data_IF_629073119536
#
_entry.id   IF_629073119536
#
_cell.length_a   1.000
_cell.length_b   1.000
_cell.length_c   1.000
_cell.angle_alpha   90.00
_cell.angle_beta   90.00
_cell.angle_gamma   90.00
#
_symmetry.space_group_name_H-M   'P 1'
#
loop_
_entity.id
_entity.type
_entity.pdbx_description
1 polymer ?
#
# COMPACT_ATOMS: atom_id res chain seq x y z
N UNK A 1 -15.75 21.42 -30.53
CA UNK A 1 -16.40 20.02 -30.50
C UNK A 1 -14.72 19.05 -30.24
N UNK A 2 -14.50 18.47 -29.11
CA UNK A 2 -13.04 18.26 -29.05
C UNK A 2 -13.67 16.46 -28.91
N UNK A 3 -13.45 15.36 -29.82
CA UNK A 3 -13.84 13.88 -29.50
C UNK A 3 -13.00 13.32 -29.57
N UNK A 4 -12.80 13.06 -28.14
CA UNK A 4 -11.51 12.44 -27.65
C UNK A 4 -11.85 11.03 -27.75
N UNK A 5 -10.98 9.85 -28.48
CA UNK A 5 -11.06 8.64 -28.42
C UNK A 5 -10.79 7.90 -27.52
N UNK A 6 -12.48 6.84 -27.33
CA UNK A 6 -12.82 6.11 -26.39
C UNK A 6 -11.51 5.17 -26.07
N UNK A 7 -10.83 5.24 -25.06
CA UNK A 7 -9.91 4.33 -24.67
C UNK A 7 -10.44 3.12 -24.02
N UNK A 8 -10.90 1.81 -24.79
CA UNK A 8 -11.81 1.01 -24.33
C UNK A 8 -11.02 -0.21 -23.92
N UNK A 9 -10.33 0.13 -22.52
CA UNK A 9 -9.39 -0.58 -21.54
C UNK A 9 -10.84 -2.14 -21.48
N UNK A 10 -10.59 -2.93 -22.31
CA UNK A 10 -11.06 -4.50 -21.98
C UNK A 10 -10.19 -5.30 -21.04
N UNK A 11 -10.28 -4.83 -19.79
CA UNK A 11 -9.93 -5.57 -18.42
C UNK A 11 -11.32 -7.21 -18.92
N UNK A 12 -10.53 -8.03 -18.71
CA UNK A 12 -11.60 -8.97 -18.88
C UNK A 12 -11.74 -9.56 -16.94
N UNK A 13 -13.00 -9.73 -16.81
CA UNK A 13 -13.39 -10.02 -15.62
C UNK A 13 -12.85 -9.51 -14.00
N UNK A 14 -12.14 -9.03 -14.12
CA UNK A 14 -11.55 -7.91 -12.93
C UNK A 14 -12.26 -6.88 -12.62
N UNK A 15 -13.08 -7.21 -11.19
CA UNK A 15 -13.72 -5.89 -10.49
C UNK A 15 -12.33 -5.25 -10.05
N UNK A 16 -12.27 -4.28 -10.39
CA UNK A 16 -11.40 -2.92 -10.28
C UNK A 16 -11.95 -2.08 -9.35
N UNK A 17 -11.21 -1.41 -8.36
CA UNK A 17 -12.21 -0.41 -7.47
C UNK A 17 -12.22 0.77 -8.54
N UNK A 18 -11.45 1.44 -9.26
CA UNK A 18 -11.54 2.41 -9.84
C UNK A 18 -12.74 1.61 -11.19
N UNK A 19 -13.58 1.98 -11.57
CA UNK A 19 -14.46 1.63 -12.81
C UNK A 19 -14.97 2.82 -13.58
N UNK A 20 -15.85 3.00 -14.89
CA UNK A 20 -16.50 3.87 -15.39
C UNK A 20 -17.85 3.40 -15.36
N UNK A 21 -18.43 4.56 -14.96
CA UNK A 21 -20.19 3.71 -14.91
C UNK A 21 -20.50 4.41 -16.25
N UNK A 22 -22.13 3.85 -16.40
CA UNK A 22 -22.91 4.11 -17.69
C UNK A 22 -22.92 5.51 -17.84
N UNK A 23 -22.86 6.28 -17.02
CA UNK A 23 -23.31 7.86 -17.27
C UNK A 23 -22.25 8.73 -17.81
N UNK A 24 -20.96 7.96 -17.80
CA UNK A 24 -19.80 8.59 -18.57
C UNK A 24 -18.67 8.48 -17.50
N UNK A 25 -18.78 8.59 -15.86
CA UNK A 25 -17.63 9.26 -14.92
C UNK A 25 -17.24 8.02 -14.65
N UNK A 26 -15.93 8.50 -14.03
CA UNK A 26 -14.86 7.72 -13.52
C UNK A 26 -15.50 7.49 -12.00
N UNK A 27 -15.58 6.37 -11.13
CA UNK A 27 -15.76 6.46 -10.07
C UNK A 27 -14.82 5.42 -9.32
N UNK A 28 -14.35 5.72 -8.20
CA UNK A 28 -13.56 4.93 -7.44
C UNK A 28 -14.26 4.10 -5.90
N UNK A 29 -14.53 3.01 -5.70
CA UNK A 29 -15.92 2.24 -5.09
C UNK A 29 -17.20 3.05 -5.36
N UNK A 30 -16.78 4.00 -4.47
CA UNK A 30 -18.87 4.94 -4.66
C UNK A 30 -18.68 5.86 -4.94
N UNK A 31 -17.77 6.59 -5.29
CA UNK A 31 -17.35 8.15 -5.13
C UNK A 31 -17.13 8.56 -6.52
N UNK A 32 -17.82 9.25 -7.05
CA UNK A 32 -17.79 10.15 -8.43
C UNK A 32 -15.61 11.18 -8.02
N UNK A 33 -15.17 10.44 -9.02
CA UNK A 33 -13.99 11.56 -9.09
C UNK A 33 -13.71 12.63 -8.96
N UNK A 34 -14.67 12.61 -9.99
CA UNK A 34 -14.87 14.41 -10.27
C UNK A 34 -15.39 15.06 -9.39
N UNK A 35 -16.01 14.45 -8.30
CA UNK A 35 -16.45 15.24 -6.82
C UNK A 35 -15.32 16.04 -6.15
N UNK A 36 -14.78 14.63 -5.98
CA UNK A 36 -13.62 14.68 -5.19
C UNK A 36 -12.76 15.90 -5.85
N UNK A 37 -12.37 15.65 -7.28
CA UNK A 37 -11.37 16.80 -7.74
C UNK A 37 -12.14 18.12 -7.55
N UNK A 38 -13.63 18.24 -7.45
CA UNK A 38 -13.91 19.79 -7.26
C UNK A 38 -13.98 20.06 -5.78
N UNK A 39 -13.44 19.24 -4.56
CA UNK A 39 -13.76 19.84 -3.11
C UNK A 39 -11.70 19.53 -3.10
N UNK A 40 -10.82 19.16 -4.46
CA UNK A 40 -9.55 19.49 -3.32
C UNK A 40 -8.96 20.58 -4.24
N UNK A 41 -7.84 21.50 -4.02
CA UNK A 41 -6.82 22.52 -4.36
C UNK A 41 -6.92 21.98 -5.70
N UNK A 42 -6.75 22.50 -7.40
CA UNK A 42 -6.90 21.97 -8.70
C UNK A 42 -4.91 21.67 -8.77
N UNK A 43 -4.53 20.32 -8.09
CA UNK A 43 -3.21 20.00 -8.24
C UNK A 43 -2.97 18.91 -8.74
N UNK A 44 -2.57 17.77 -8.97
CA UNK A 44 -2.03 16.77 -9.27
C UNK A 44 -2.14 15.87 -7.88
N UNK A 45 -3.21 14.60 -7.74
CA UNK A 45 -3.47 14.12 -6.53
C UNK A 45 -3.32 12.25 -6.47
N UNK A 46 -3.28 11.96 -5.70
CA UNK A 46 -3.01 10.18 -5.36
C UNK A 46 -4.64 9.97 -4.63
N UNK A 47 -5.25 9.27 -5.51
CA UNK A 47 -6.56 8.53 -4.80
C UNK A 47 -6.40 7.17 -4.42
N UNK A 48 -6.07 6.83 -3.18
CA UNK A 48 -6.00 5.64 -3.33
C UNK A 48 -6.72 5.06 -2.15
N UNK A 49 -7.77 4.13 -2.43
CA UNK A 49 -8.69 3.00 -1.59
C UNK A 49 -8.40 2.12 -0.64
N UNK A 50 -8.58 2.48 0.88
CA UNK A 50 -8.49 1.59 2.07
C UNK A 50 -9.05 -0.23 1.63
N UNK A 51 -9.93 -0.29 0.95
CA UNK A 51 -11.05 -1.32 0.89
C UNK A 51 -10.17 -1.75 0.21
N UNK A 52 -9.90 -1.56 -1.05
CA UNK A 52 -9.20 -2.23 -2.47
C UNK A 52 -7.38 -2.68 -1.58
N UNK A 53 -7.16 -2.07 -0.66
CA UNK A 53 -5.56 -2.68 -0.45
C UNK A 53 -6.06 -3.89 0.94
N UNK A 54 -7.10 -3.63 1.62
CA UNK A 54 -7.42 -4.43 2.30
C UNK A 54 -8.11 -5.97 1.89
N UNK A 55 -8.65 -5.94 0.41
CA UNK A 55 -8.63 -6.52 -0.25
C UNK A 55 -7.66 -7.83 -0.69
N UNK A 56 -7.07 -6.64 -0.62
CA UNK A 56 -5.33 -7.44 -1.76
C UNK A 56 -4.64 -8.19 -0.66
N UNK A 57 -4.51 -7.57 0.65
CA UNK A 57 -3.72 -8.46 1.72
C UNK A 57 -4.42 -9.36 2.15
N UNK A 58 -5.74 -8.82 2.39
CA UNK A 58 -6.36 -10.36 2.68
C UNK A 58 -6.42 -11.97 1.15
N UNK A 59 -6.25 -11.34 0.58
CA UNK A 59 -5.98 -12.16 -0.99
C UNK A 59 -4.54 -13.13 -0.88
N UNK A 60 -3.42 -11.90 -0.61
CA UNK A 60 -2.03 -12.33 -0.01
C UNK A 60 -2.19 -13.47 1.32
N UNK A 61 -3.01 -13.25 1.65
CA UNK A 61 -3.07 -14.15 3.66
C UNK A 61 -2.65 -15.46 3.40
N UNK A 62 -3.84 -16.36 2.68
CA UNK A 62 -3.30 -17.83 2.58
C UNK A 62 -2.27 -18.26 1.17
N UNK A 63 -2.04 -17.52 0.30
CA UNK A 63 -0.56 -16.89 -0.29
C UNK A 63 0.80 -17.08 -0.26
N UNK A 64 0.42 -16.07 1.07
CA UNK A 64 2.28 -15.80 2.25
C UNK A 64 1.99 -16.80 3.53
N UNK A 65 1.28 -17.44 3.27
CA UNK A 65 1.24 -18.16 4.79
C UNK A 65 3.02 -18.98 5.10
N UNK A 66 3.66 -18.40 6.43
CA UNK A 66 4.55 -18.96 6.72
C UNK A 66 5.36 -16.91 5.96
N UNK A 67 5.60 -16.51 5.64
CA UNK A 67 5.80 -14.85 5.08
C UNK A 67 5.16 -13.88 5.91
N UNK A 68 5.77 -13.54 7.03
CA UNK A 68 4.99 -12.56 7.64
C UNK A 68 5.52 -10.85 7.76
N UNK A 69 6.33 -11.24 6.47
CA UNK A 69 6.68 -9.84 5.83
C UNK A 69 5.16 -9.07 4.52
N UNK A 70 5.06 -8.09 5.11
CA UNK A 70 4.49 -7.06 3.65
C UNK A 70 5.21 -6.87 2.82
N UNK A 71 5.64 -7.14 1.67
CA UNK A 71 6.70 -6.42 0.57
C UNK A 71 5.70 -4.90 0.67
N UNK A 72 6.50 -3.77 1.08
CA UNK A 72 5.55 -2.31 0.29
C UNK A 72 6.53 -1.82 -0.08
N UNK A 73 5.45 -1.28 -1.43
CA UNK A 73 5.88 -0.15 -2.55
C UNK A 73 5.70 1.13 -2.57
N UNK A 74 4.79 1.47 -1.31
CA UNK A 74 4.42 3.11 -1.36
C UNK A 74 3.86 3.62 0.44
N UNK A 75 5.07 4.59 0.31
CA UNK A 75 5.58 4.89 1.54
C UNK A 75 4.46 5.81 2.28
N UNK A 76 3.19 6.10 2.13
CA UNK A 76 2.01 6.76 2.79
C UNK A 76 2.10 6.50 3.87
N UNK A 77 2.16 7.77 5.11
CA UNK A 77 2.27 7.00 6.74
C UNK A 77 0.87 6.35 6.75
N UNK A 78 -0.54 6.85 6.44
CA UNK A 78 -1.86 6.26 6.40
C UNK A 78 -2.17 5.13 5.62
N UNK A 79 -1.31 4.38 5.13
CA UNK A 79 -1.03 3.21 4.58
C UNK A 79 -0.44 2.05 5.60
N UNK A 80 0.64 2.83 6.19
CA UNK A 80 1.15 1.68 6.95
C UNK A 80 0.53 2.09 8.44
N UNK A 81 -0.27 2.96 8.75
CA UNK A 81 -1.22 2.56 10.13
C UNK A 81 -2.18 1.50 9.70
N UNK A 82 -2.89 1.52 8.40
CA UNK A 82 -3.89 0.32 7.79
C UNK A 82 -3.49 -0.74 7.81
N UNK A 83 -1.98 -1.28 7.01
CA UNK A 83 -1.47 -2.47 6.98
C UNK A 83 -1.29 -3.05 8.30
N UNK A 84 -0.64 -2.22 9.07
CA UNK A 84 -0.43 -2.72 10.50
C UNK A 84 -1.46 -3.39 11.34
N UNK A 85 -2.58 -2.46 11.08
CA UNK A 85 -3.97 -2.68 11.61
C UNK A 85 -4.56 -4.04 11.20
N UNK A 86 -4.40 -4.71 9.97
CA UNK A 86 -4.51 -5.77 9.27
C UNK A 86 -3.65 -6.69 9.82
N UNK A 87 -2.89 -6.91 10.71
CA UNK A 87 -1.60 -7.53 11.83
C UNK A 87 -0.37 -7.84 10.92
N UNK A 88 -0.35 -7.32 9.70
CA UNK A 88 0.97 -7.07 8.93
C UNK A 88 2.34 -6.58 8.95
N UNK A 89 3.52 -7.39 8.93
CA UNK A 89 4.93 -6.81 9.21
C UNK A 89 4.84 -6.14 8.03
N UNK A 90 6.16 -5.69 8.44
CA UNK A 90 6.95 -4.54 7.04
C UNK A 90 8.43 -4.94 6.54
N UNK A 91 8.54 -4.92 5.35
CA UNK A 91 9.68 -5.25 4.87
C UNK A 91 10.74 -4.23 4.49
N UNK A 92 11.45 -4.10 4.85
CA UNK A 92 12.14 -2.64 4.44
C UNK A 92 13.52 -3.06 3.91
N UNK A 93 14.15 -1.64 3.63
CA UNK A 93 15.27 -1.30 2.65
C UNK A 93 16.54 -0.41 2.99
N UNK A 94 15.53 0.59 3.60
CA UNK A 94 16.17 1.65 4.20
C UNK A 94 16.04 2.34 5.51
N UNK A 95 16.84 2.82 6.14
CA UNK A 95 16.75 3.55 7.68
C UNK A 95 15.50 4.50 8.07
N UNK A 96 15.10 4.99 7.06
CA UNK A 96 13.75 6.00 6.69
C UNK A 96 12.81 5.01 7.03
N UNK A 97 12.50 3.84 6.03
CA UNK A 97 11.82 3.18 6.36
C UNK A 97 11.58 2.24 7.58
N UNK A 98 12.19 2.23 8.52
CA UNK A 98 12.21 1.75 9.35
C UNK A 98 11.71 2.75 10.39
N UNK A 99 12.25 4.35 10.66
CA UNK A 99 11.44 4.90 11.09
C UNK A 99 10.14 5.51 10.96
N UNK A 100 10.29 5.37 9.59
CA UNK A 100 8.49 5.68 9.16
C UNK A 100 7.82 4.41 9.47
N UNK A 101 7.99 2.83 9.81
CA UNK A 101 7.39 2.42 9.78
C UNK A 101 7.38 2.17 11.81
N UNK A 102 8.14 1.98 12.10
CA UNK A 102 8.01 2.60 13.87
C UNK A 102 7.24 3.50 14.24
N UNK A 103 6.98 5.08 13.64
CA UNK A 103 5.71 5.84 13.76
C UNK A 103 4.76 5.70 13.23
N UNK A 104 4.39 4.53 12.57
CA UNK A 104 3.15 3.99 12.08
C UNK A 104 2.75 2.94 13.50
N UNK A 105 3.68 2.45 14.38
CA UNK A 105 3.68 1.40 15.33
C UNK A 105 3.31 -0.19 15.21
N UNK A 106 4.42 0.07 13.84
CA UNK A 106 4.31 -1.70 13.48
C UNK A 106 5.39 -2.27 15.15
N UNK A 107 5.03 -3.46 15.19
CA UNK A 107 6.00 -4.39 16.24
C UNK A 107 7.52 -4.33 15.77
N UNK A 108 8.61 -3.73 16.10
CA UNK A 108 9.90 -4.32 16.00
C UNK A 108 10.20 -5.68 15.37
N UNK A 109 9.68 -6.83 16.21
CA UNK A 109 10.13 -8.29 15.59
C UNK A 109 9.02 -8.44 14.72
N UNK A 110 8.42 -7.54 13.99
CA UNK A 110 7.66 -8.10 12.68
C UNK A 110 8.50 -6.82 11.66
N UNK A 111 9.22 -6.44 12.11
CA UNK A 111 9.85 -6.08 11.26
C UNK A 111 10.99 -6.54 10.52
N UNK A 112 10.88 -6.50 9.13
CA UNK A 112 12.39 -7.18 8.30
C UNK A 112 13.01 -6.86 7.45
N UNK A 113 14.31 -7.06 7.09
CA UNK A 113 15.34 -6.35 6.62
C UNK A 113 15.65 -6.74 5.53
N UNK A 114 16.44 -6.56 4.16
CA UNK A 114 16.33 -7.04 3.20
C UNK A 114 18.11 -6.95 2.96
N UNK A 115 18.54 -5.95 3.29
CA UNK A 115 20.18 -6.00 3.01
C UNK A 115 20.83 -5.63 4.47
N UNK A 116 21.75 -6.78 4.94
CA UNK A 116 23.35 -6.33 5.11
C UNK A 116 23.02 -5.79 6.99
N UNK A 117 24.06 -5.57 7.70
CA UNK A 117 23.66 -4.51 8.88
C UNK A 117 23.41 -3.43 8.44
N UNK A 118 22.25 -2.45 9.26
CA UNK A 118 22.24 -1.05 8.42
C UNK A 118 23.04 -0.24 9.77
N UNK A 119 24.23 -0.12 9.47
CA UNK A 119 25.32 0.61 10.29
C UNK A 119 24.28 1.98 11.19
N UNK A 120 23.93 2.08 10.89
CA UNK A 120 23.08 3.94 11.59
C UNK A 120 22.16 3.56 12.11
N UNK A 121 21.22 2.71 12.84
CA UNK A 121 20.07 2.93 13.75
C UNK A 121 20.03 1.70 14.54
N UNK A 122 20.33 1.97 15.53
CA UNK A 122 19.53 1.04 16.58
C UNK A 122 18.27 1.41 16.82
N UNK A 123 17.45 0.41 17.02
CA UNK A 123 16.36 0.35 17.42
C UNK A 123 16.19 0.95 19.13
N UNK A 124 15.32 2.09 18.81
CA UNK A 124 15.23 2.95 20.22
C UNK A 124 15.58 2.20 21.90
N UNK A 125 14.28 1.48 21.15
CA UNK A 125 13.96 0.60 22.70
C UNK A 125 14.07 -0.75 22.98
N UNK A 126 15.39 -1.68 22.06
CA UNK A 126 16.32 -2.27 22.36
C UNK A 126 15.29 -3.69 21.74
N UNK A 127 14.57 -3.51 21.23
CA UNK A 127 13.80 -5.01 20.29
C UNK A 127 14.73 -5.78 19.04
N UNK A 128 14.79 -6.24 18.97
CA UNK A 128 15.39 -7.10 17.42
C UNK A 128 14.98 -7.17 16.04
N UNK A 129 14.90 -6.50 15.39
CA UNK A 129 14.73 -6.34 14.20
C UNK A 129 14.82 -7.96 13.10
N UNK A 130 14.20 -8.56 12.61
CA UNK A 130 14.82 -9.86 11.92
C UNK A 130 15.43 -9.65 10.55
N UNK A 131 16.79 -10.14 10.16
CA UNK A 131 17.35 -9.98 8.79
C UNK A 131 16.51 -11.11 8.33
N UNK A 132 16.09 -10.61 6.87
CA UNK A 132 15.38 -11.96 5.87
C UNK A 132 16.80 -12.62 5.20
N UNK A 133 16.84 -13.28 5.08
CA UNK A 133 18.03 -13.72 4.32
C UNK A 133 17.36 -15.16 3.26
N UNK A 134 16.02 -15.02 3.11
CA UNK A 134 14.81 -15.15 2.10
C UNK A 134 14.10 -14.23 1.91
N UNK A 135 14.34 -13.87 0.30
CA UNK A 135 12.66 -13.06 0.02
C UNK A 135 12.91 -13.86 -1.04
N UNK A 136 11.11 -14.86 -0.90
CA UNK A 136 10.49 -15.54 -1.83
C UNK A 136 10.02 -14.45 -2.98
N UNK A 137 10.51 -14.00 -4.01
CA UNK A 137 9.04 -13.17 -5.44
C UNK A 137 8.52 -13.75 -5.94
#
# INVERSE_FOLDING_TARGET
>A
MCSSPSYRCTWGGFKHCASKSRDGFLYCVDVKVQDVMEGVERRPFYLCTKRQTSRNVEAYKDALEGLEGAVRANDNLKILEHLRGLGRGAVLVSGNELRMALRAGFDPSRLYRVFGPLLFEKVPSGGNIRCLNKIAV
#
